data_IF_928079057817
#
_entry.id   IF_928079057817
#
_cell.length_a   1.000
_cell.length_b   1.000
_cell.length_c   1.000
_cell.angle_alpha   90.00
_cell.angle_beta   90.00
_cell.angle_gamma   90.00
#
_symmetry.space_group_name_H-M   'P 1'
#
loop_
_entity.id
_entity.type
_entity.pdbx_description
1 polymer ?
#
# COMPACT_ATOMS: atom_id res chain seq x y z
N UNK A 1 -13.42 40.43 -40.30
CA UNK A 1 -12.09 39.39 -40.04
C UNK A 1 -11.39 40.27 -38.30
N UNK A 2 -11.56 39.57 -37.37
CA UNK A 2 -11.30 39.33 -36.04
C UNK A 2 -9.43 39.34 -36.36
N UNK A 3 -8.68 40.25 -35.29
CA UNK A 3 -7.44 40.24 -34.62
C UNK A 3 -6.92 38.92 -34.62
N UNK A 4 -5.98 38.03 -34.90
CA UNK A 4 -5.44 36.98 -34.66
C UNK A 4 -4.42 37.54 -33.35
N UNK A 5 -5.46 36.65 -31.92
CA UNK A 5 -4.33 37.09 -30.66
C UNK A 5 -3.68 35.88 -29.71
N UNK A 6 -2.74 35.96 -29.87
CA UNK A 6 -1.63 34.45 -29.53
C UNK A 6 -1.54 34.81 -28.37
N UNK A 7 -2.23 34.04 -26.93
CA UNK A 7 -1.98 33.80 -25.49
C UNK A 7 -0.52 33.51 -25.43
N UNK A 8 0.39 34.19 -25.11
CA UNK A 8 1.56 33.32 -24.87
C UNK A 8 2.34 32.94 -23.51
N UNK A 9 1.25 32.98 -22.68
CA UNK A 9 1.15 33.06 -20.82
C UNK A 9 0.02 32.84 -20.81
N UNK A 10 -0.05 31.35 -19.77
CA UNK A 10 -1.33 30.97 -19.14
C UNK A 10 -0.71 30.96 -18.23
N UNK A 11 -1.77 31.24 -16.96
CA UNK A 11 -1.30 31.13 -15.29
C UNK A 11 -2.11 30.18 -15.09
N UNK A 12 -1.63 29.26 -14.26
CA UNK A 12 -2.38 28.18 -13.32
C UNK A 12 -2.32 28.55 -12.02
N UNK A 13 -3.66 28.14 -11.53
CA UNK A 13 -4.22 28.17 -10.62
C UNK A 13 -4.03 27.52 -9.37
N UNK A 14 -3.48 27.61 -8.38
CA UNK A 14 -3.93 26.97 -7.16
C UNK A 14 -4.67 27.49 -5.60
N UNK A 15 -6.08 26.41 -5.67
CA UNK A 15 -6.61 26.96 -4.53
C UNK A 15 -6.98 26.05 -3.50
N UNK A 16 -6.72 26.46 -2.23
CA UNK A 16 -6.83 25.61 -0.60
C UNK A 16 -8.74 25.42 -0.64
N UNK A 17 -9.13 24.51 0.02
CA UNK A 17 -10.33 24.19 0.64
C UNK A 17 -10.04 23.79 1.56
N UNK A 18 -10.88 24.40 3.00
CA UNK A 18 -10.40 23.83 4.11
C UNK A 18 -11.88 24.14 5.46
N UNK A 19 -12.15 22.73 5.83
CA UNK A 19 -13.26 23.26 7.00
C UNK A 19 -12.72 24.31 7.60
N UNK A 20 -13.72 24.96 8.02
CA UNK A 20 -13.16 26.33 9.26
C UNK A 20 -13.07 25.39 10.62
N UNK A 21 -11.94 26.27 10.71
CA UNK A 21 -11.69 26.23 12.24
C UNK A 21 -12.27 26.24 13.26
N UNK A 22 -13.60 26.26 13.28
CA UNK A 22 -14.53 26.75 14.70
C UNK A 22 -15.61 25.18 14.41
N UNK A 23 -15.13 24.61 13.01
CA UNK A 23 -15.64 23.37 12.79
C UNK A 23 -14.44 21.98 12.36
N UNK A 24 -13.35 22.40 12.82
CA UNK A 24 -12.03 21.38 12.73
C UNK A 24 -11.20 22.58 13.26
N UNK A 25 -11.30 21.87 14.84
CA UNK A 25 -9.97 22.59 15.87
C UNK A 25 -8.64 22.16 15.35
N UNK A 26 -8.58 20.91 14.33
CA UNK A 26 -7.45 20.46 14.70
C UNK A 26 -6.84 20.79 13.36
N UNK A 27 -7.83 20.87 12.33
CA UNK A 27 -7.23 21.78 10.96
C UNK A 27 -6.48 21.18 9.86
N UNK A 28 -6.91 19.92 10.07
CA UNK A 28 -6.41 18.85 9.00
C UNK A 28 -7.11 17.95 8.17
N UNK A 29 -8.46 18.72 7.86
CA UNK A 29 -9.72 18.36 6.81
C UNK A 29 -9.57 19.24 5.81
N UNK A 30 -8.96 19.14 4.54
CA UNK A 30 -8.75 20.14 3.47
C UNK A 30 -8.01 19.57 2.73
N UNK A 31 -8.25 20.37 1.21
CA UNK A 31 -7.48 20.02 0.44
C UNK A 31 -6.76 20.99 -0.71
N UNK A 32 -5.97 20.70 -1.73
CA UNK A 32 -5.39 21.64 -2.54
C UNK A 32 -6.00 21.13 -4.04
N UNK A 33 -6.19 22.52 -4.86
CA UNK A 33 -6.48 22.16 -6.24
C UNK A 33 -5.57 22.76 -7.31
N UNK A 34 -4.71 22.04 -7.97
CA UNK A 34 -4.19 22.66 -8.79
C UNK A 34 -4.90 22.96 -10.02
N UNK A 35 -5.25 24.16 -10.80
CA UNK A 35 -5.94 24.11 -11.71
C UNK A 35 -5.00 24.45 -13.09
N UNK A 36 -4.82 23.97 -14.04
CA UNK A 36 -3.84 24.07 -15.24
C UNK A 36 -4.67 23.43 -16.26
N UNK A 37 -4.24 24.57 -17.28
CA UNK A 37 -4.47 24.26 -18.66
C UNK A 37 -3.91 23.75 -19.45
N UNK A 38 -4.69 22.71 -20.26
CA UNK A 38 -4.30 21.41 -21.09
C UNK A 38 -4.75 21.47 -22.70
N UNK A 39 -3.99 21.03 -23.35
CA UNK A 39 -4.66 21.12 -24.78
C UNK A 39 -2.74 20.14 -25.75
N UNK A 40 -3.50 19.01 -26.68
CA UNK A 40 -2.47 18.76 -27.82
C UNK A 40 -1.30 19.45 -27.91
N UNK A 41 -0.14 18.88 -28.04
CA UNK A 41 1.31 19.59 -28.60
C UNK A 41 2.02 20.90 -27.13
N UNK A 42 1.37 20.69 -26.23
CA UNK A 42 1.55 21.69 -25.02
C UNK A 42 2.97 21.59 -24.74
N UNK A 43 3.89 22.67 -24.75
CA UNK A 43 5.03 22.27 -23.82
C UNK A 43 5.58 23.07 -23.08
N UNK A 44 5.79 22.29 -22.17
CA UNK A 44 5.84 23.11 -20.40
C UNK A 44 8.13 23.87 -20.54
N UNK A 45 8.21 24.42 -19.48
CA UNK A 45 9.58 24.64 -19.79
C UNK A 45 10.07 24.41 -17.69
N UNK A 46 11.23 23.82 -17.82
CA UNK A 46 11.82 23.69 -16.44
C UNK A 46 12.51 24.65 -15.68
N UNK A 47 12.86 25.17 -14.97
CA UNK A 47 13.60 25.55 -14.39
C UNK A 47 15.20 25.81 -14.73
N UNK A 48 15.47 24.83 -15.27
CA UNK A 48 17.33 24.94 -16.30
C UNK A 48 17.03 25.71 -17.63
N UNK A 49 15.35 25.85 -17.77
CA UNK A 49 15.08 26.54 -19.60
C UNK A 49 15.14 25.26 -20.13
N UNK A 50 15.24 24.17 -19.84
CA UNK A 50 14.71 23.57 -20.90
C UNK A 50 12.86 22.95 -21.16
N UNK A 51 12.86 22.88 -22.78
CA UNK A 51 11.44 22.66 -22.77
C UNK A 51 11.27 21.10 -22.89
N UNK A 52 9.81 20.77 -22.11
CA UNK A 52 9.68 19.80 -22.27
C UNK A 52 8.03 19.14 -22.31
N UNK A 53 7.68 18.46 -23.59
CA UNK A 53 6.57 18.00 -24.16
C UNK A 53 5.15 17.39 -22.63
N UNK A 54 4.12 18.32 -22.49
CA UNK A 54 3.22 17.76 -21.65
C UNK A 54 2.57 16.69 -22.01
N UNK A 55 2.25 15.76 -21.64
CA UNK A 55 1.57 14.25 -22.36
C UNK A 55 0.29 14.93 -21.74
N UNK A 56 -0.58 15.22 -23.03
CA UNK A 56 -2.20 15.50 -23.16
C UNK A 56 -2.28 14.35 -24.48
N UNK A 57 -2.82 13.35 -23.94
CA UNK A 57 -3.44 12.82 -25.48
C UNK A 57 -4.38 13.72 -26.49
N UNK A 58 -3.98 13.24 -27.85
CA UNK A 58 -4.54 14.08 -28.63
C UNK A 58 -6.18 13.86 -28.91
N UNK A 59 -7.03 13.24 -27.97
CA UNK A 59 -8.43 12.85 -27.78
C UNK A 59 -8.76 14.08 -26.87
N UNK A 60 -8.14 15.03 -25.87
CA UNK A 60 -8.19 15.41 -24.88
C UNK A 60 -9.18 16.58 -25.88
N UNK A 61 -8.11 17.00 -26.73
CA UNK A 61 -8.98 18.49 -27.03
C UNK A 61 -8.51 20.01 -26.37
N UNK A 62 -9.07 20.43 -25.90
CA UNK A 62 -8.82 21.64 -24.62
C UNK A 62 -9.50 21.51 -23.75
N UNK A 63 -8.96 21.85 -22.41
CA UNK A 63 -9.74 21.89 -21.43
C UNK A 63 -8.77 22.05 -19.87
N UNK A 64 -9.34 21.50 -18.76
CA UNK A 64 -8.47 21.87 -17.38
C UNK A 64 -8.00 20.75 -17.07
N UNK A 65 -6.73 20.57 -16.93
CA UNK A 65 -6.70 19.58 -15.45
C UNK A 65 -6.24 19.99 -14.29
N UNK A 66 -7.34 19.43 -13.19
CA UNK A 66 -7.33 19.79 -11.82
C UNK A 66 -6.67 18.64 -11.35
N UNK A 67 -5.39 18.90 -11.00
CA UNK A 67 -5.05 18.14 -9.60
C UNK A 67 -5.50 18.16 -8.28
N UNK A 68 -6.41 17.30 -7.31
CA UNK A 68 -6.63 17.37 -5.72
C UNK A 68 -5.27 16.68 -5.11
N UNK A 69 -5.31 17.40 -4.30
CA UNK A 69 -4.27 16.54 -2.83
C UNK A 69 -4.99 17.30 -1.66
N UNK A 70 -5.34 16.12 -0.96
CA UNK A 70 -6.34 15.88 0.03
C UNK A 70 -5.78 15.51 1.34
N UNK A 71 -6.52 15.54 2.72
CA UNK A 71 -6.28 14.88 3.88
C UNK A 71 -7.56 14.81 4.40
N UNK A 72 -7.82 13.49 4.67
CA UNK A 72 -9.69 13.48 5.83
C UNK A 72 -10.77 14.17 5.00
N UNK A 73 -10.51 14.06 3.92
CA UNK A 73 -11.82 14.39 2.43
C UNK A 73 -12.23 13.00 2.51
N UNK A 74 -13.91 13.10 2.49
CA UNK A 74 -13.83 11.47 2.09
C UNK A 74 -14.53 11.67 0.77
N UNK A 75 -14.29 10.71 -0.36
CA UNK A 75 -13.81 10.82 -1.36
C UNK A 75 -14.70 10.93 -2.52
N UNK A 76 -15.91 10.81 -2.10
CA UNK A 76 -17.50 11.09 -3.02
C UNK A 76 -17.39 12.65 -2.67
N UNK A 77 -16.91 13.55 -1.88
CA UNK A 77 -16.79 14.92 -2.30
C UNK A 77 -15.81 15.69 -2.71
N UNK A 78 -15.17 14.92 -2.87
CA UNK A 78 -13.91 16.71 -3.73
C UNK A 78 -14.68 16.95 -4.79
N UNK A 79 -15.46 16.50 -5.59
CA UNK A 79 -15.95 17.10 -7.12
C UNK A 79 -16.58 18.16 -6.99
N UNK A 80 -17.77 17.82 -5.22
CA UNK A 80 -18.85 18.47 -5.26
C UNK A 80 -18.36 19.92 -4.74
N UNK A 81 -16.99 19.71 -3.51
CA UNK A 81 -16.67 20.33 -2.80
C UNK A 81 -15.24 21.37 -4.09
N UNK A 82 -15.03 20.92 -5.09
CA UNK A 82 -14.47 21.97 -6.27
C UNK A 82 -15.21 22.84 -6.51
N UNK A 83 -16.45 22.01 -6.62
CA UNK A 83 -17.72 23.29 -7.81
C UNK A 83 -18.05 24.43 -7.06
N UNK A 84 -18.29 24.00 -5.64
CA UNK A 84 -18.50 25.35 -5.13
C UNK A 84 -17.34 26.03 -4.19
N UNK A 85 -15.84 25.82 -4.60
CA UNK A 85 -14.79 26.61 -4.29
C UNK A 85 -14.69 27.84 -5.67
N UNK A 86 -14.66 26.60 -6.77
CA UNK A 86 -14.75 27.43 -8.39
C UNK A 86 -15.47 28.28 -8.27
N UNK A 87 -16.78 28.68 -7.81
CA UNK A 87 -18.25 29.45 -7.62
C UNK A 87 -17.68 30.84 -6.90
N UNK A 88 -17.08 30.32 -5.58
CA UNK A 88 -16.63 31.36 -4.35
C UNK A 88 -15.37 32.33 -5.33
N UNK A 89 -14.83 31.94 -6.47
CA UNK A 89 -13.51 32.58 -7.04
C UNK A 89 -14.26 33.27 -8.38
N UNK A 90 -15.47 32.89 -8.49
CA UNK A 90 -15.62 33.96 -9.60
C UNK A 90 -15.98 32.53 -11.22
N UNK A 91 -15.48 31.70 -10.96
CA UNK A 91 -15.40 30.27 -11.90
C UNK A 91 -16.39 29.81 -11.92
N UNK A 92 -17.78 29.32 -12.98
CA UNK A 92 -18.97 29.08 -12.60
C UNK A 92 -18.53 27.61 -12.70
N UNK A 93 -19.21 26.99 -11.74
CA UNK A 93 -18.81 25.48 -11.01
C UNK A 93 -19.25 24.57 -12.02
N UNK A 94 -20.32 24.75 -12.98
CA UNK A 94 -20.62 24.15 -14.10
C UNK A 94 -19.82 23.66 -14.92
N UNK A 95 -18.74 24.52 -14.96
CA UNK A 95 -17.09 23.47 -15.87
C UNK A 95 -16.36 22.47 -15.52
N UNK A 96 -17.23 21.68 -14.24
CA UNK A 96 -16.41 20.82 -13.36
C UNK A 96 -17.54 19.66 -13.12
N UNK A 97 -18.87 19.93 -14.06
CA UNK A 97 -19.47 19.01 -13.86
C UNK A 97 -19.24 17.43 -14.61
N UNK A 98 -19.10 17.61 -15.58
CA UNK A 98 -18.67 16.39 -16.35
C UNK A 98 -17.00 16.60 -16.31
N UNK A 99 -16.08 15.16 -15.73
CA UNK A 99 -14.80 14.79 -16.04
C UNK A 99 -14.23 13.85 -17.11
N UNK A 100 -13.38 14.48 -17.74
CA UNK A 100 -12.78 13.87 -18.87
C UNK A 100 -13.01 11.94 -18.26
N UNK A 101 -12.79 11.30 -19.32
CA UNK A 101 -12.99 9.93 -18.65
C UNK A 101 -11.17 8.97 -18.59
N UNK A 102 -10.08 9.99 -18.84
CA UNK A 102 -8.92 9.97 -18.27
C UNK A 102 -8.97 10.71 -16.86
N UNK A 103 -9.85 11.20 -16.27
CA UNK A 103 -9.74 11.58 -14.48
C UNK A 103 -9.52 9.90 -13.92
N UNK A 104 -8.54 10.36 -13.14
CA UNK A 104 -7.71 9.22 -12.34
C UNK A 104 -7.76 9.29 -10.83
N UNK A 105 -7.38 8.29 -10.14
CA UNK A 105 -6.74 8.45 -8.39
C UNK A 105 -5.57 7.87 -9.06
N UNK A 106 -4.58 8.78 -7.68
CA UNK A 106 -3.20 8.46 -7.62
C UNK A 106 -2.74 8.26 -6.44
N UNK A 107 -3.80 8.38 -5.21
CA UNK A 107 -3.47 7.98 -3.37
C UNK A 107 -5.27 7.68 -3.04
N UNK A 108 -5.31 7.21 -2.54
CA UNK A 108 -6.20 6.44 -1.67
C UNK A 108 -5.82 5.83 -0.48
N UNK A 109 -6.74 6.07 0.66
CA UNK A 109 -6.40 5.08 1.74
C UNK A 109 -7.68 5.71 2.71
N UNK A 110 -7.85 4.04 2.96
CA UNK A 110 -8.86 3.51 3.44
C UNK A 110 -8.34 3.16 5.33
N UNK A 111 -8.99 3.93 6.29
CA UNK A 111 -8.58 3.01 7.65
C UNK A 111 -9.45 2.69 8.86
N UNK A 112 -8.79 1.87 9.76
CA UNK A 112 -9.66 2.28 10.89
C UNK A 112 -8.77 2.69 12.19
N UNK A 113 -8.81 2.96 13.40
CA UNK A 113 -7.79 3.23 14.22
C UNK A 113 -8.12 2.18 15.74
N UNK A 114 -7.21 1.40 16.09
CA UNK A 114 -7.36 0.16 16.72
C UNK A 114 -6.55 0.51 17.98
N UNK A 115 -7.55 -0.11 19.61
CA UNK A 115 -6.66 0.78 21.09
C UNK A 115 -5.69 -0.36 20.59
N UNK A 116 -4.44 0.13 21.14
CA UNK A 116 -3.09 0.48 21.19
C UNK A 116 -3.10 -1.47 21.63
N UNK A 117 -3.57 -1.84 23.04
CA UNK A 117 -3.55 -3.59 23.43
C UNK A 117 -4.52 -4.01 22.73
N UNK A 118 -5.27 -3.98 21.78
CA UNK A 118 -5.63 -4.42 20.98
C UNK A 118 -5.20 -5.03 19.38
N UNK A 119 -4.37 -4.11 19.12
CA UNK A 119 -3.59 -4.46 17.82
C UNK A 119 -2.18 -5.15 18.04
N UNK A 120 -1.77 -6.02 18.70
CA UNK A 120 -0.86 -6.71 19.04
C UNK A 120 -0.70 -7.90 17.81
N UNK A 121 -1.68 -8.49 17.60
CA UNK A 121 -1.87 -9.68 16.75
C UNK A 121 -1.99 -9.12 14.73
N UNK A 122 -1.73 -7.66 15.02
CA UNK A 122 -2.07 -7.45 13.45
C UNK A 122 -0.56 -7.55 12.78
N UNK A 123 0.63 -6.78 13.81
CA UNK A 123 1.50 -6.54 13.66
C UNK A 123 2.53 -7.72 14.78
N UNK A 124 2.12 -8.22 14.82
CA UNK A 124 3.19 -9.30 15.37
C UNK A 124 3.76 -10.46 14.32
N UNK A 125 5.23 -11.16 14.46
CA UNK A 125 5.81 -11.71 14.12
C UNK A 125 4.97 -13.05 13.03
N UNK A 126 3.98 -13.57 13.44
CA UNK A 126 3.41 -14.40 12.88
C UNK A 126 1.62 -13.91 12.76
N UNK A 127 1.75 -12.78 12.77
CA UNK A 127 -0.31 -11.68 12.88
C UNK A 127 0.37 -11.43 11.10
N UNK A 128 -0.78 -10.47 10.81
CA UNK A 128 -1.61 -10.68 9.57
C UNK A 128 -0.86 -9.99 8.72
N UNK A 129 0.07 -8.60 9.06
CA UNK A 129 1.22 -8.19 8.05
C UNK A 129 2.22 -9.14 7.61
N UNK A 130 2.56 -9.50 9.07
CA UNK A 130 3.69 -10.74 8.46
C UNK A 130 3.47 -11.89 7.03
N UNK A 131 2.09 -12.45 8.02
CA UNK A 131 1.27 -13.61 7.29
C UNK A 131 0.86 -13.05 5.46
N UNK A 132 0.69 -11.54 5.35
CA UNK A 132 0.79 -10.98 4.23
C UNK A 132 2.42 -10.88 3.34
N UNK A 133 3.09 -11.09 4.29
CA UNK A 133 4.85 -10.98 3.95
C UNK A 133 5.00 -12.06 3.32
N UNK A 134 4.76 -13.13 3.80
CA UNK A 134 5.10 -14.57 3.63
C UNK A 134 4.20 -15.30 2.52
N UNK A 135 3.23 -14.58 1.63
CA UNK A 135 2.42 -15.31 1.05
C UNK A 135 3.22 -15.20 -0.62
N UNK A 136 4.31 -14.73 -0.27
CA UNK A 136 5.08 -14.18 -1.28
C UNK A 136 6.85 -15.11 -1.44
N UNK A 137 6.98 -16.17 -0.14
CA UNK A 137 8.62 -16.41 -0.05
C UNK A 137 8.47 -17.73 -1.33
N UNK A 138 7.37 -17.93 -1.95
CA UNK A 138 7.89 -19.20 -2.84
C UNK A 138 7.66 -18.83 -4.35
N UNK A 139 8.00 -17.56 -4.58
CA UNK A 139 7.36 -17.10 -6.09
C UNK A 139 8.03 -15.80 -5.89
N UNK A 140 9.26 -15.82 -6.90
CA UNK A 140 10.39 -14.58 -7.43
C UNK A 140 10.02 -13.91 -8.14
N UNK A 141 8.21 -13.97 -8.60
CA UNK A 141 8.00 -13.18 -9.51
C UNK A 141 7.22 -11.94 -9.68
N UNK A 142 6.64 -10.68 -9.35
CA UNK A 142 6.52 -9.33 -9.02
C UNK A 142 7.19 -8.96 -7.55
N UNK A 143 6.19 -7.79 -6.90
CA UNK A 143 6.72 -6.96 -6.04
C UNK A 143 6.25 -7.29 -4.74
N UNK A 144 6.91 -7.56 -3.90
CA UNK A 144 6.88 -7.28 -2.44
C UNK A 144 7.49 -6.62 -1.35
N UNK A 145 7.11 -5.90 -0.39
CA UNK A 145 7.73 -5.32 0.53
C UNK A 145 7.17 -5.24 1.81
N UNK A 146 7.97 -5.45 2.84
CA UNK A 146 8.17 -5.86 4.03
C UNK A 146 8.28 -4.65 5.00
N UNK A 147 8.17 -3.91 6.01
CA UNK A 147 8.65 -3.12 6.92
C UNK A 147 8.16 -3.43 8.18
N UNK A 148 9.02 -3.63 9.03
CA UNK A 148 8.55 -4.26 10.86
C UNK A 148 9.70 -3.12 11.41
N UNK A 149 9.06 -1.77 11.98
CA UNK A 149 9.88 -1.21 12.84
C UNK A 149 9.02 -1.07 13.93
N UNK A 150 9.90 -1.14 15.19
CA UNK A 150 9.48 -1.53 16.76
C UNK A 150 9.83 -0.36 17.27
N UNK A 151 10.58 0.76 16.98
CA UNK A 151 11.34 2.03 17.79
C UNK A 151 10.37 3.28 17.15
N UNK A 152 9.92 4.46 17.64
CA UNK A 152 9.78 5.11 17.20
C UNK A 152 11.00 6.28 16.84
N UNK A 153 10.53 7.36 16.31
CA UNK A 153 11.20 8.53 15.58
C UNK A 153 12.32 9.02 16.74
N UNK A 154 12.37 8.26 17.90
CA UNK A 154 13.09 9.01 19.11
C UNK A 154 14.25 7.64 19.71
N UNK A 155 13.47 6.36 18.69
CA UNK A 155 14.76 5.56 19.04
C UNK A 155 14.07 4.18 20.94
N UNK A 156 12.62 5.10 20.92
CA UNK A 156 12.34 4.64 22.02
C UNK A 156 10.92 3.08 21.42
N UNK A 157 11.45 2.30 22.22
CA UNK A 157 10.77 0.94 21.97
C UNK A 157 8.95 1.07 21.97
N UNK A 158 8.67 1.04 20.88
CA UNK A 158 6.83 1.07 21.01
C UNK A 158 6.56 0.10 19.38
N UNK A 159 6.36 -1.20 19.81
CA UNK A 159 6.33 -2.74 19.41
C UNK A 159 4.48 -1.72 18.05
N UNK A 160 4.92 -2.17 16.86
CA UNK A 160 3.85 -2.18 15.77
C UNK A 160 3.98 -0.86 15.65
N UNK A 161 5.37 0.39 15.78
CA UNK A 161 5.59 1.31 15.47
C UNK A 161 4.69 2.00 13.99
N UNK A 162 5.25 1.05 12.89
CA UNK A 162 5.17 1.23 11.54
C UNK A 162 5.32 -0.22 11.31
N UNK A 163 4.72 -0.77 11.01
CA UNK A 163 4.51 -2.26 9.85
C UNK A 163 4.02 -2.10 8.47
N UNK A 164 4.68 -2.68 7.61
CA UNK A 164 3.63 -2.36 6.28
C UNK A 164 4.01 -3.93 5.34
N UNK A 165 2.58 -4.33 4.91
CA UNK A 165 3.26 -5.15 3.71
C UNK A 165 2.33 -4.84 2.05
N UNK A 166 3.33 -4.59 1.38
CA UNK A 166 3.11 -3.82 -0.16
C UNK A 166 2.95 -4.98 -0.69
N UNK A 167 1.89 -5.19 -1.50
CA UNK A 167 1.33 -6.19 -2.65
C UNK A 167 1.23 -5.63 -3.91
N UNK A 168 1.85 -5.72 -4.85
CA UNK A 168 1.10 -5.18 -6.44
C UNK A 168 0.47 -6.09 -7.15
N UNK A 169 -0.02 -6.40 -7.89
CA UNK A 169 -1.59 -6.60 -8.59
C UNK A 169 -1.71 -8.23 -9.07
N UNK A 170 -0.58 -8.80 -8.87
CA UNK A 170 -0.51 -10.07 -9.33
C UNK A 170 -0.44 -10.57 -7.47
N UNK A 171 0.11 -10.31 -6.34
CA UNK A 171 -0.09 -10.58 -5.27
C UNK A 171 -0.85 -10.13 -4.48
N UNK A 172 -2.03 -9.65 -4.85
CA UNK A 172 -3.37 -9.10 -4.19
C UNK A 172 -4.13 -9.77 -4.52
N UNK A 173 -4.17 -10.43 -5.56
CA UNK A 173 -5.21 -11.46 -6.01
C UNK A 173 -4.94 -12.91 -5.58
N UNK A 174 -3.51 -13.03 -4.22
CA UNK A 174 -3.50 -14.28 -3.80
C UNK A 174 -4.11 -14.57 -2.75
N UNK A 175 -3.45 -13.11 -1.85
CA UNK A 175 -4.44 -12.60 -0.87
C UNK A 175 -6.14 -12.42 -0.51
N UNK A 176 -6.31 -11.63 -1.65
CA UNK A 176 -7.57 -11.39 -1.90
C UNK A 176 -7.92 -11.66 -3.58
N UNK A 177 -8.95 -12.72 -3.55
CA UNK A 177 -8.91 -13.38 -4.80
C UNK A 177 -9.62 -12.04 -6.23
N UNK A 178 -10.91 -11.33 -5.61
CA UNK A 178 -11.21 -10.65 -6.04
C UNK A 178 -10.53 -9.16 -6.40
N UNK A 179 -9.79 -9.27 -5.97
CA UNK A 179 -9.05 -7.73 -6.18
C UNK A 179 -8.19 -7.44 -7.26
N UNK A 180 -7.90 -6.24 -7.75
CA UNK A 180 -7.35 -6.12 -8.58
C UNK A 180 -6.21 -4.72 -8.44
N UNK A 181 -6.11 -3.92 -7.23
CA UNK A 181 -5.39 -3.03 -7.37
C UNK A 181 -4.50 -2.93 -6.33
N UNK A 182 -2.85 -2.61 -6.91
CA UNK A 182 -1.82 -3.26 -5.53
C UNK A 182 -2.28 -2.14 -4.74
N UNK A 183 -2.03 -2.72 -3.23
CA UNK A 183 -2.19 -1.79 -1.91
C UNK A 183 -0.98 -2.08 -0.90
N UNK A 184 -0.43 -1.66 -0.14
CA UNK A 184 0.26 -1.33 1.15
C UNK A 184 -0.85 -1.48 2.22
N UNK A 185 -1.21 -2.62 2.90
CA UNK A 185 -1.44 -2.38 4.73
C UNK A 185 -0.44 -2.15 5.31
N UNK A 186 -0.89 -1.31 6.23
CA UNK A 186 -0.20 -0.49 7.21
C UNK A 186 -0.93 -0.45 8.53
N UNK A 187 0.34 -0.87 9.32
CA UNK A 187 -0.30 -0.64 10.93
C UNK A 187 0.83 0.31 11.17
N UNK A 188 0.29 1.51 12.35
CA UNK A 188 1.26 2.22 11.96
C UNK A 188 1.09 3.78 13.43
N UNK A 189 1.47 4.29 14.73
CA UNK A 189 1.77 4.99 15.17
C UNK A 189 1.38 6.38 14.86
N UNK A 190 1.09 7.21 15.00
CA UNK A 190 1.37 9.14 14.95
C UNK A 190 2.86 8.96 15.77
N UNK A 191 3.55 9.99 15.27
CA UNK A 191 5.06 10.33 15.17
C UNK A 191 5.11 10.51 17.21
N UNK A 192 4.62 10.99 17.89
CA UNK A 192 4.55 11.31 19.16
C UNK A 192 3.53 10.26 20.12
N UNK A 193 2.63 9.46 19.57
CA UNK A 193 2.11 8.29 20.40
C UNK A 193 2.65 8.09 21.52
N UNK A 194 3.85 7.46 21.95
CA UNK A 194 4.41 7.29 22.77
C UNK A 194 4.65 8.41 24.36
N UNK A 195 4.20 9.98 24.07
CA UNK A 195 3.86 10.74 24.50
C UNK A 195 2.78 11.22 25.17
N UNK A 196 1.79 10.89 24.31
CA UNK A 196 0.26 10.87 24.47
C UNK A 196 -0.60 10.09 25.82
N UNK A 197 -1.44 10.36 26.03
CA UNK A 197 -2.02 10.03 27.25
C UNK A 197 -3.40 8.67 26.34
N UNK A 198 -3.44 7.94 27.42
CA UNK A 198 -3.93 6.87 26.61
C UNK A 198 -5.38 7.07 26.27
N UNK A 199 -6.08 7.99 26.37
CA UNK A 199 -7.79 9.01 26.20
C UNK A 199 -7.49 9.48 25.28
N UNK A 200 -6.17 9.76 24.33
CA UNK A 200 -5.96 10.68 23.51
C UNK A 200 -6.02 9.96 21.72
N UNK A 201 -6.58 9.94 20.53
CA UNK A 201 -6.75 8.81 19.72
C UNK A 201 -5.52 9.02 18.98
N UNK A 202 -4.73 10.13 19.10
CA UNK A 202 -3.31 9.92 18.38
C UNK A 202 -2.12 8.86 19.39
N UNK A 203 -2.73 8.26 20.01
CA UNK A 203 -1.61 7.03 21.18
C UNK A 203 -1.91 5.88 20.76
N UNK A 204 -3.23 5.56 19.41
CA UNK A 204 -3.71 4.74 19.05
C UNK A 204 -2.90 4.13 17.60
N UNK A 205 -2.62 3.09 17.56
CA UNK A 205 -2.53 3.20 16.31
C UNK A 205 -3.12 3.10 14.71
N UNK A 206 -3.42 3.17 13.71
CA UNK A 206 -4.10 2.91 12.43
C UNK A 206 -4.12 1.80 11.61
N UNK A 207 -4.82 0.72 11.43
CA UNK A 207 -4.36 0.31 11.10
C UNK A 207 -5.31 0.57 9.41
N UNK A 208 -4.67 0.95 8.23
CA UNK A 208 -4.60 0.87 6.79
C UNK A 208 -4.66 0.33 5.62
N UNK A 209 -5.47 0.62 4.61
CA UNK A 209 -5.32 -0.18 3.40
C UNK A 209 -5.49 0.79 2.28
N UNK A 210 -4.26 1.17 1.32
CA UNK A 210 -3.56 2.13 0.65
C UNK A 210 -3.32 1.53 -0.88
N UNK A 211 -3.70 2.27 -2.00
CA UNK A 211 -3.49 2.52 -2.85
C UNK A 211 -2.21 2.29 -3.11
N UNK A 212 -1.66 1.64 -4.00
CA UNK A 212 0.40 1.70 -4.85
C UNK A 212 0.01 2.28 -6.02
N UNK A 213 -0.35 3.15 -6.69
CA UNK A 213 -0.25 3.70 -7.92
C UNK A 213 0.90 3.12 -8.54
N UNK A 214 2.12 3.12 -8.27
CA UNK A 214 3.50 2.99 -8.03
C UNK A 214 3.83 1.86 -9.14
N UNK A 215 2.93 1.17 -8.47
CA UNK A 215 2.85 -0.86 -8.87
C UNK A 215 1.57 -0.99 -9.19
N UNK A 216 0.88 -0.23 -10.57
CA UNK A 216 -0.16 -0.42 -11.69
C UNK A 216 0.33 -1.42 -12.72
N UNK A 217 -0.36 -2.07 -13.09
CA UNK A 217 0.61 -2.67 -14.24
C UNK A 217 0.36 -1.81 -15.39
N UNK A 218 1.18 -1.79 -16.57
CA UNK A 218 1.65 -0.63 -17.21
C UNK A 218 0.30 -0.24 -18.20
N UNK A 219 -0.39 -0.73 -18.51
CA UNK A 219 -1.60 -0.85 -18.89
C UNK A 219 -2.73 -0.31 -17.62
N UNK A 220 -2.98 -0.37 -16.53
CA UNK A 220 -3.99 -0.09 -15.59
C UNK A 220 -4.21 1.28 -14.96
N UNK A 221 -5.22 1.96 -15.09
CA UNK A 221 -5.26 2.97 -14.15
C UNK A 221 -6.75 2.60 -13.61
N UNK A 222 -6.87 3.45 -12.17
CA UNK A 222 -7.57 3.48 -11.73
C UNK A 222 -8.38 4.92 -12.03
N UNK A 223 -9.51 4.58 -12.83
CA UNK A 223 -10.30 6.09 -13.05
C UNK A 223 -10.90 6.04 -11.82
N UNK A 224 -11.78 7.81 -12.70
CA UNK A 224 -12.62 8.32 -11.38
C UNK A 224 -13.78 7.25 -10.87
N UNK A 225 -14.06 6.66 -12.10
CA UNK A 225 -15.90 5.80 -12.18
C UNK A 225 -15.44 4.29 -11.38
N UNK A 226 -14.30 4.11 -11.40
CA UNK A 226 -13.77 3.00 -10.45
C UNK A 226 -13.42 3.25 -9.24
N UNK A 227 -13.98 4.33 -8.90
CA UNK A 227 -13.88 4.89 -7.17
C UNK A 227 -14.68 4.03 -6.30
N UNK A 228 -15.72 3.26 -6.50
CA UNK A 228 -16.31 2.29 -5.46
C UNK A 228 -15.88 1.37 -5.55
N UNK A 229 -15.34 0.94 -6.78
CA UNK A 229 -14.63 -0.64 -6.96
C UNK A 229 -13.39 -0.47 -5.61
N UNK A 230 -12.80 0.40 -5.44
CA UNK A 230 -11.40 1.21 -5.23
C UNK A 230 -12.07 1.00 -3.90
N UNK A 231 -12.75 1.29 -2.76
CA UNK A 231 -13.37 1.88 -1.93
C UNK A 231 -13.46 0.84 -1.51
N UNK A 232 -14.27 -0.42 -1.95
CA UNK A 232 -14.71 -1.91 -1.58
C UNK A 232 -13.74 -2.40 -1.63
N UNK A 233 -12.53 -2.25 -2.45
CA UNK A 233 -11.37 -2.99 -1.81
C UNK A 233 -10.60 -2.97 -0.65
N UNK A 234 -10.29 -1.07 -0.62
CA UNK A 234 -9.36 -0.63 0.57
C UNK A 234 -9.95 -1.05 1.62
N UNK A 235 -11.22 -1.19 1.40
CA UNK A 235 -12.17 -1.49 3.00
C UNK A 235 -12.51 -3.08 3.25
N UNK A 236 -12.38 -3.47 2.71
CA UNK A 236 -12.82 -5.46 2.37
C UNK A 236 -10.98 -5.53 3.02
N UNK A 237 -10.11 -4.88 2.47
CA UNK A 237 -8.43 -5.29 3.00
C UNK A 237 -8.32 -5.00 4.57
N UNK A 238 -9.16 -4.00 4.58
CA UNK A 238 -8.90 -3.54 6.27
C UNK A 238 -9.74 -4.47 6.88
N UNK A 239 -11.26 -4.76 6.99
CA UNK A 239 -11.61 -5.43 7.52
C UNK A 239 -11.22 -6.87 7.57
N UNK A 240 -10.71 -7.84 6.03
CA UNK A 240 -9.97 -8.54 6.36
C UNK A 240 -8.91 -8.95 7.76
N UNK A 241 -8.08 -8.39 7.64
CA UNK A 241 -7.08 -8.02 8.48
C UNK A 241 -6.83 -7.78 9.71
N UNK A 242 -8.30 -7.53 9.99
CA UNK A 242 -8.84 -6.98 11.86
C UNK A 242 -9.59 -8.38 11.65
N UNK A 243 -10.45 -9.36 10.72
CA UNK A 243 -10.66 -10.59 11.46
C UNK A 243 -9.72 -11.40 11.40
N UNK A 244 -8.57 -11.61 10.34
CA UNK A 244 -7.60 -12.48 10.48
C UNK A 244 -6.86 -12.50 11.87
N UNK A 245 -6.63 -10.97 12.19
CA UNK A 245 -6.05 -10.64 13.66
C UNK A 245 -6.93 -10.86 14.39
N UNK A 246 -8.27 -11.68 14.48
CA UNK A 246 -9.42 -11.81 15.61
C UNK A 246 -9.42 -10.97 16.36
N UNK A 247 -10.01 -10.09 15.70
CA UNK A 247 -10.70 -8.58 16.27
C UNK A 247 -12.16 -8.85 15.79
N UNK A 248 -12.83 -8.67 16.37
CA UNK A 248 -14.64 -8.31 16.23
C UNK A 248 -14.28 -7.23 15.37
N UNK A 249 -15.15 -7.08 14.27
CA UNK A 249 -15.43 -6.37 13.41
C UNK A 249 -16.71 -5.81 13.33
N UNK A 250 -17.68 -6.11 13.73
CA UNK A 250 -18.80 -5.71 14.25
C UNK A 250 -19.04 -6.12 16.07
N UNK A 251 -18.48 -5.18 16.75
CA UNK A 251 -18.30 -5.36 17.75
C UNK A 251 -20.12 -4.71 18.62
N UNK A 252 -20.76 -5.41 19.46
CA UNK A 252 -21.72 -4.33 20.23
C UNK A 252 -20.42 -2.61 20.88
N UNK A 253 -21.04 -1.65 20.51
CA UNK A 253 -20.59 -0.94 21.29
C UNK A 253 -19.12 -0.35 20.19
N UNK A 254 -18.62 0.13 21.07
CA UNK A 254 -16.85 0.90 20.38
C UNK A 254 -15.99 -0.34 19.81
N UNK A 255 -16.25 -1.59 20.81
CA UNK A 255 -15.07 -2.57 20.79
C UNK A 255 -13.95 -2.47 20.61
N UNK A 256 -12.95 -3.43 20.01
CA UNK A 256 -11.43 -3.08 19.94
C UNK A 256 -11.22 -1.34 19.10
N UNK A 257 -11.81 -0.50 18.65
CA UNK A 257 -11.55 0.71 17.68
C UNK A 257 -11.88 1.98 18.81
N UNK A 258 -11.10 2.69 18.28
CA UNK A 258 -10.93 4.35 18.94
C UNK A 258 -11.51 5.19 18.05
N UNK A 259 -12.33 6.09 18.24
CA UNK A 259 -12.21 7.31 17.78
C UNK A 259 -11.68 8.61 17.38
N UNK A 260 -11.76 9.47 16.21
CA UNK A 260 -11.12 10.18 16.35
C UNK A 260 -11.69 11.31 15.58
N UNK A 261 -10.86 12.72 15.39
CA UNK A 261 -11.52 13.85 14.64
C UNK A 261 -12.30 13.25 13.35
N UNK A 262 -11.46 12.44 12.42
CA UNK A 262 -12.29 12.31 11.33
C UNK A 262 -12.60 11.28 10.88
N UNK A 263 -12.23 9.98 11.98
CA UNK A 263 -12.76 8.72 11.67
C UNK A 263 -13.79 8.37 13.33
N UNK A 264 -15.37 7.83 12.43
CA UNK A 264 -16.08 7.55 13.96
C UNK A 264 -16.09 5.90 13.54
N UNK A 265 -16.54 5.53 14.86
CA UNK A 265 -16.61 4.15 14.98
C UNK A 265 -18.23 3.29 14.75
N UNK A 266 -18.53 3.18 13.39
CA UNK A 266 -19.81 2.99 13.39
C UNK A 266 -20.03 1.30 12.47
N UNK A 267 -21.34 0.34 12.71
CA UNK A 267 -20.99 -0.84 11.81
C UNK A 267 -21.35 -0.60 10.82
N UNK A 268 -21.05 -0.54 9.28
CA UNK A 268 -21.71 -0.41 8.16
C UNK A 268 -22.32 -1.93 7.64
N UNK A 269 -23.74 -2.04 7.62
CA UNK A 269 -24.22 -2.91 6.91
C UNK A 269 -24.34 -3.06 5.51
N UNK A 270 -23.66 -2.31 4.80
CA UNK A 270 -23.92 -2.64 3.57
C UNK A 270 -22.25 -2.26 2.88
N UNK A 271 -21.51 -2.49 3.86
CA UNK A 271 -19.71 -2.69 3.68
C UNK A 271 -19.59 -4.03 2.96
N UNK A 272 -18.52 -4.21 2.77
CA UNK A 272 -18.13 -5.21 2.28
C UNK A 272 -17.82 -6.35 3.14
N UNK A 273 -17.95 -7.34 3.46
CA UNK A 273 -18.18 -8.25 4.60
C UNK A 273 -16.33 -8.88 4.33
N UNK A 274 -15.60 -9.55 5.55
CA UNK A 274 -14.38 -9.97 5.48
C UNK A 274 -14.25 -11.13 4.65
N UNK A 275 -13.20 -11.34 4.11
CA UNK A 275 -12.66 -12.40 3.69
C UNK A 275 -11.47 -13.20 4.65
N UNK A 276 -11.62 -14.40 4.77
CA UNK A 276 -10.28 -15.03 5.35
C UNK A 276 -9.60 -15.28 4.01
N UNK A 277 -8.16 -14.19 4.94
CA UNK A 277 -7.10 -13.94 3.75
C UNK A 277 -6.27 -16.00 3.27
N UNK A 278 -6.12 -15.96 2.56
CA UNK A 278 -5.71 -17.82 1.79
C UNK A 278 -4.50 -17.79 2.43
N UNK A 279 -4.01 -17.80 4.11
CA UNK A 279 -3.35 -18.16 4.35
C UNK A 279 -3.08 -19.70 4.96
N UNK A 280 -3.92 -20.81 4.62
CA UNK A 280 -4.29 -21.84 4.68
C UNK A 280 -2.96 -22.45 3.65
N UNK A 281 -3.30 -22.05 2.32
CA UNK A 281 -2.16 -22.29 1.67
C UNK A 281 -0.66 -22.06 1.74
N UNK A 282 -0.69 -21.51 2.62
CA UNK A 282 0.91 -20.74 2.51
C UNK A 282 1.48 -21.63 3.70
N UNK A 283 0.52 -22.03 5.23
CA UNK A 283 1.04 -22.74 6.44
C UNK A 283 1.33 -23.81 6.32
N UNK A 284 0.35 -24.52 5.37
CA UNK A 284 0.03 -26.05 4.83
C UNK A 284 1.53 -26.47 4.05
N UNK A 285 2.25 -25.37 2.78
CA UNK A 285 3.84 -25.57 1.84
C UNK A 285 4.24 -25.76 2.68
N UNK A 286 4.59 -24.32 3.71
CA UNK A 286 5.86 -23.94 4.93
C UNK A 286 5.87 -25.51 6.01
N UNK A 287 4.81 -25.54 6.55
CA UNK A 287 4.28 -27.03 7.57
C UNK A 287 5.16 -27.79 6.53
N UNK A 288 4.56 -28.58 5.61
CA UNK A 288 4.96 -29.65 4.68
C UNK A 288 6.27 -29.60 4.27
N UNK A 289 6.98 -28.68 3.89
CA UNK A 289 8.32 -28.82 3.66
C UNK A 289 9.32 -28.94 4.74
N UNK A 290 8.78 -28.60 5.99
CA UNK A 290 9.22 -28.24 7.26
C UNK A 290 9.36 -30.18 7.66
N UNK A 291 8.00 -30.27 8.02
CA UNK A 291 7.84 -31.64 8.19
C UNK A 291 8.21 -32.83 7.55
N UNK A 292 8.40 -32.53 6.48
CA UNK A 292 8.89 -33.64 5.31
C UNK A 292 10.93 -33.78 5.70
N UNK A 293 11.36 -32.78 5.95
CA UNK A 293 12.96 -32.99 6.32
C UNK A 293 13.22 -33.17 7.76
N UNK A 294 12.42 -33.10 8.35
CA UNK A 294 12.42 -33.52 10.28
C UNK A 294 12.35 -34.91 10.20
N UNK A 295 11.13 -35.85 8.88
CA UNK A 295 10.82 -36.84 9.31
C UNK A 295 11.74 -37.94 8.41
N UNK A 296 12.40 -37.33 7.64
CA UNK A 296 13.36 -38.25 6.87
C UNK A 296 14.71 -37.44 6.85
N UNK A 297 15.10 -37.04 7.65
CA UNK A 297 16.58 -36.36 8.12
C UNK A 297 17.07 -36.10 7.38
N UNK A 298 17.80 -35.01 7.68
CA UNK A 298 18.96 -34.80 6.66
C UNK A 298 20.57 -35.17 6.56
N UNK A 299 21.06 -35.68 5.33
CA UNK A 299 22.43 -36.05 5.22
C UNK A 299 23.33 -34.97 5.50
N UNK A 300 24.58 -35.95 6.23
CA UNK A 300 25.62 -34.61 6.46
C UNK A 300 25.96 -33.70 5.51
N UNK A 301 26.08 -33.92 4.54
CA UNK A 301 25.88 -33.09 3.41
C UNK A 301 25.03 -31.97 3.22
N UNK A 302 23.76 -32.47 3.62
CA UNK A 302 22.75 -31.48 3.54
C UNK A 302 22.88 -30.77 4.30
N UNK A 303 23.05 -31.27 5.55
CA UNK A 303 23.10 -29.88 6.88
C UNK A 303 24.09 -29.29 6.65
N UNK A 304 25.31 -29.45 6.32
CA UNK A 304 26.47 -28.78 6.09
C UNK A 304 26.36 -27.65 5.29
N UNK A 305 25.53 -28.40 3.79
CA UNK A 305 25.39 -27.44 2.80
C UNK A 305 24.12 -26.12 3.41
N UNK A 306 23.17 -26.25 3.94
CA UNK A 306 22.13 -25.55 4.68
C UNK A 306 22.89 -24.33 5.55
N UNK A 307 23.79 -25.17 6.44
CA UNK A 307 24.17 -24.44 7.60
C UNK A 307 25.02 -23.17 7.25
N UNK A 308 25.92 -23.48 5.93
CA UNK A 308 26.44 -22.47 5.00
C UNK A 308 25.65 -21.71 5.02
N UNK A 309 24.93 -21.99 3.77
CA UNK A 309 23.93 -20.92 2.82
C UNK A 309 22.97 -20.19 4.20
N UNK A 310 22.45 -20.62 5.74
CA UNK A 310 21.87 -19.67 6.45
C UNK A 310 23.02 -18.66 7.10
N UNK A 311 24.18 -18.80 7.52
CA UNK A 311 25.16 -18.40 8.08
C UNK A 311 25.53 -17.01 7.27
N UNK A 312 25.41 -17.16 5.74
CA UNK A 312 26.33 -16.46 4.54
C UNK A 312 25.13 -15.44 4.05
N UNK A 313 23.93 -15.65 4.43
CA UNK A 313 23.08 -15.13 4.01
C UNK A 313 22.85 -15.51 2.57
N UNK A 314 22.60 -16.59 1.98
CA UNK A 314 21.77 -16.86 0.96
C UNK A 314 22.48 -16.71 -0.47
N UNK A 315 23.84 -16.39 -0.65
CA UNK A 315 24.57 -16.36 -1.83
C UNK A 315 25.65 -16.43 -2.34
N UNK A 316 25.81 -17.84 -2.46
CA UNK A 316 26.68 -18.57 -2.32
C UNK A 316 26.77 -19.61 -3.60
N UNK A 317 27.88 -19.90 -4.84
CA UNK A 317 27.80 -20.79 -5.90
C UNK A 317 28.05 -22.14 -4.81
N UNK A 318 27.84 -23.30 -5.59
CA UNK A 318 27.63 -24.78 -5.10
C UNK A 318 29.26 -25.25 -4.73
N UNK A 319 30.21 -24.44 -5.16
CA UNK A 319 31.90 -24.36 -5.39
C UNK A 319 31.76 -23.99 -3.54
N UNK A 320 31.27 -22.82 -4.03
CA UNK A 320 32.08 -21.99 -2.11
C UNK A 320 31.44 -22.59 -1.19
N UNK A 321 30.50 -23.37 -1.25
CA UNK A 321 29.75 -24.17 -0.05
C UNK A 321 30.59 -25.52 -0.06
N UNK A 322 31.17 -26.21 -1.53
CA UNK A 322 32.10 -27.64 -1.21
C UNK A 322 33.14 -27.07 -0.68
N UNK A 323 33.75 -25.75 -1.16
CA UNK A 323 34.91 -25.46 -0.46
C UNK A 323 35.25 -24.79 1.15
N UNK A 324 34.49 -24.26 1.37
CA UNK A 324 34.43 -24.02 3.09
C UNK A 324 33.99 -25.50 3.71
N UNK A 325 33.26 -26.76 3.21
CA UNK A 325 32.41 -27.47 4.11
C UNK A 325 33.53 -28.65 4.26
N UNK A 326 34.57 -28.40 2.91
CA UNK A 326 35.18 -29.65 2.21
C UNK A 326 34.20 -30.69 1.57
N UNK A 327 33.54 -30.36 1.07
CA UNK A 327 32.77 -31.50 -0.14
C UNK A 327 33.14 -31.55 -1.05
N UNK A 328 32.92 -32.54 -1.95
CA UNK A 328 33.05 -32.34 -3.08
C UNK A 328 31.58 -31.62 -4.05
N UNK A 329 32.16 -31.12 -4.55
CA UNK A 329 31.26 -29.80 -5.76
C UNK A 329 29.80 -30.73 -5.94
N UNK A 330 29.88 -32.36 -6.76
CA UNK A 330 29.09 -32.72 -7.02
C UNK A 330 27.84 -33.38 -6.06
N UNK A 331 28.80 -33.66 -4.88
CA UNK A 331 27.70 -33.80 -3.83
C UNK A 331 27.17 -32.39 -2.99
N UNK A 332 27.74 -31.20 -3.35
CA UNK A 332 26.78 -30.75 -2.61
C UNK A 332 25.68 -29.79 -3.68
N UNK A 333 26.28 -29.99 -5.30
CA UNK A 333 25.01 -30.12 -6.23
C UNK A 333 24.05 -31.20 -6.16
N UNK A 334 24.31 -32.08 -5.62
CA UNK A 334 22.64 -33.34 -5.90
C UNK A 334 22.61 -33.14 -4.34
N UNK A 335 22.83 -32.66 -3.22
CA UNK A 335 22.42 -31.77 -1.81
C UNK A 335 21.39 -31.63 -2.06
N UNK A 336 21.73 -30.37 -3.11
CA UNK A 336 20.77 -29.21 -3.42
C UNK A 336 19.78 -29.41 -4.30
N UNK A 337 19.95 -30.51 -5.00
CA UNK A 337 19.08 -31.09 -5.80
C UNK A 337 18.20 -31.27 -4.96
N UNK A 338 18.16 -32.50 -3.82
CA UNK A 338 17.66 -33.50 -3.05
C UNK A 338 16.66 -31.91 -1.83
N UNK A 339 17.32 -31.09 -2.12
CA UNK A 339 16.65 -30.09 -1.23
C UNK A 339 16.06 -28.86 -2.03
N UNK A 340 15.39 -29.49 -3.57
CA UNK A 340 15.37 -28.37 -4.37
C UNK A 340 14.08 -27.33 -3.74
N UNK A 341 12.84 -28.37 -2.42
CA UNK A 341 11.93 -27.84 -2.00
C UNK A 341 12.71 -26.94 -0.31
N UNK A 342 13.84 -26.91 -0.24
CA UNK A 342 14.51 -25.65 0.64
C UNK A 342 15.49 -25.07 0.83
N UNK A 343 15.80 -24.58 -1.07
CA UNK A 343 17.02 -23.87 -1.41
C UNK A 343 16.52 -23.56 -3.04
N UNK A 344 16.51 -22.38 -3.48
CA UNK A 344 16.39 -21.92 -4.97
C UNK A 344 17.92 -22.30 -5.64
N UNK A 345 17.86 -22.74 -6.44
CA UNK A 345 19.29 -22.51 -7.74
C UNK A 345 18.98 -21.52 -8.77
N UNK A 346 19.62 -20.79 -9.42
CA UNK A 346 19.85 -20.06 -10.78
C UNK A 346 21.18 -20.58 -11.04
N UNK A 347 21.83 -20.50 -12.31
CA UNK A 347 22.84 -20.80 -12.43
C UNK A 347 24.18 -20.00 -12.40
N UNK A 348 24.83 -20.99 -11.42
CA UNK A 348 25.95 -20.62 -10.79
C UNK A 348 25.49 -19.90 -9.27
N UNK A 349 24.53 -19.62 -8.65
CA UNK A 349 23.58 -19.12 -7.23
C UNK A 349 22.69 -19.94 -6.89
N UNK A 350 22.79 -20.29 -5.24
CA UNK A 350 22.09 -20.41 -4.57
C UNK A 350 22.12 -19.60 -3.45
N UNK A 351 20.10 -19.98 -3.55
CA UNK A 351 19.85 -19.41 -1.72
C UNK A 351 18.71 -20.14 -1.26
N UNK A 352 18.69 -19.84 0.12
CA UNK A 352 17.58 -20.19 0.85
C UNK A 352 15.92 -19.81 0.17
#
# INVERSE_FOLDING_TARGET
>A
QGTEFRIQQIREFRLKVARQITQDPIGKQSFTAHVSPRWPGMLGQKGDGTRVKIPVPESFGEGVNVRLKGSNVEFGRYLTLLKLAMNEVGIAGRYFEEYHESSNIQDAERYVRVHKDKSGPIHARDGAIAAMGHLLEHDRKGYRKLVQNDDDNHGRNLPGFYHTATLDARRIRQAFPSHSYPKEVKHYYAKEALSLSDNHPLAHPKVGSSLQSSLLERDQTVYLDDLDELVTELDQTVLSVLADAGLDVAPSGLGPFFEDAYFTVDVDEDGPNPVALNMVRIRHRQESVVIKHLADGLSPVQWGTLRTLVNDGGELSPQDVADREGYHVESVRRALRDMEDLVHREYAKVSL
#
